data_IF_051181989622
#
_entry.id   IF_051181989622
#
_cell.length_a   1.000
_cell.length_b   1.000
_cell.length_c   1.000
_cell.angle_alpha   90.00
_cell.angle_beta   90.00
_cell.angle_gamma   90.00
#
_symmetry.space_group_name_H-M   'P 1'
#
loop_
_entity.id
_entity.type
_entity.pdbx_description
1 polymer ?
#
# COMPACT_ATOMS: atom_id res chain seq x y z
N UNK A 1 42.54 -48.35 -0.73
CA UNK A 1 41.67 -48.58 -1.93
C UNK A 1 41.28 -47.76 -2.59
N UNK A 2 41.52 -47.92 -4.10
CA UNK A 2 40.51 -47.17 -5.18
C UNK A 2 39.67 -48.04 -5.83
N UNK A 3 38.35 -47.49 -4.74
CA UNK A 3 37.28 -48.49 -5.10
C UNK A 3 36.62 -48.27 -6.66
N UNK A 4 36.63 -47.33 -7.30
CA UNK A 4 35.68 -46.79 -8.44
C UNK A 4 37.23 -46.64 -9.76
N UNK A 5 36.69 -47.72 -10.81
CA UNK A 5 37.47 -47.53 -12.28
C UNK A 5 36.81 -46.31 -13.18
N UNK A 6 38.02 -45.49 -13.58
CA UNK A 6 37.64 -44.32 -13.78
C UNK A 6 36.31 -44.42 -14.98
N UNK A 7 35.95 -45.61 -15.73
CA UNK A 7 34.89 -45.81 -16.34
C UNK A 7 33.59 -45.40 -15.74
N UNK A 8 33.54 -45.88 -14.49
CA UNK A 8 31.67 -45.73 -13.65
C UNK A 8 32.31 -44.72 -13.02
N UNK A 9 33.31 -43.54 -12.99
CA UNK A 9 32.96 -41.89 -12.85
C UNK A 9 32.18 -41.50 -13.68
N UNK A 10 32.29 -41.82 -15.19
CA UNK A 10 31.79 -41.13 -16.09
C UNK A 10 30.37 -41.29 -15.83
N UNK A 11 30.00 -42.62 -16.03
CA UNK A 11 28.62 -43.68 -15.50
C UNK A 11 27.89 -42.95 -14.69
N UNK A 12 28.46 -42.74 -13.07
CA UNK A 12 27.92 -41.98 -12.15
C UNK A 12 27.79 -40.58 -12.55
N UNK A 13 28.13 -39.98 -12.84
CA UNK A 13 28.39 -37.99 -13.06
C UNK A 13 27.36 -37.88 -14.21
N UNK A 14 27.23 -38.99 -15.32
CA UNK A 14 25.82 -39.26 -16.22
C UNK A 14 24.65 -39.61 -15.30
N UNK A 15 24.57 -40.24 -14.70
CA UNK A 15 23.28 -40.51 -13.78
C UNK A 15 23.06 -39.77 -12.79
N UNK A 16 23.97 -38.77 -12.07
CA UNK A 16 23.87 -37.67 -11.18
C UNK A 16 23.08 -36.63 -11.90
N UNK A 17 24.04 -36.46 -13.35
CA UNK A 17 23.29 -35.05 -13.83
C UNK A 17 21.62 -35.86 -14.50
N UNK A 18 21.45 -36.90 -14.52
CA UNK A 18 20.12 -37.51 -15.30
C UNK A 18 18.92 -37.03 -14.12
N UNK A 19 19.29 -37.99 -12.83
CA UNK A 19 18.51 -37.61 -11.52
C UNK A 19 18.05 -35.67 -11.12
N UNK A 20 19.43 -35.27 -11.40
CA UNK A 20 19.29 -33.73 -10.66
C UNK A 20 18.31 -33.24 -12.17
N UNK A 21 18.58 -33.37 -13.28
CA UNK A 21 17.58 -32.60 -14.55
C UNK A 21 16.09 -33.60 -14.23
N UNK A 22 16.04 -34.72 -14.11
CA UNK A 22 14.47 -34.91 -13.49
C UNK A 22 14.40 -34.71 -12.12
N UNK A 23 14.80 -34.43 -11.20
CA UNK A 23 14.38 -33.55 -9.57
C UNK A 23 14.05 -32.14 -10.26
N UNK A 24 14.66 -31.70 -10.67
CA UNK A 24 14.37 -30.23 -11.42
C UNK A 24 13.02 -29.90 -11.77
N UNK A 25 13.05 -30.82 -13.19
CA UNK A 25 11.45 -31.18 -13.73
C UNK A 25 10.25 -31.42 -12.97
N UNK A 26 10.84 -32.32 -11.89
CA UNK A 26 9.49 -32.72 -11.34
C UNK A 26 9.02 -31.06 -9.90
N UNK A 27 10.29 -30.67 -9.76
CA UNK A 27 9.99 -29.52 -8.87
C UNK A 27 9.52 -27.99 -9.83
N UNK A 28 9.12 -28.08 -10.94
CA UNK A 28 9.00 -27.49 -11.93
C UNK A 28 7.16 -27.78 -12.41
N UNK A 29 7.47 -28.73 -12.64
CA UNK A 29 5.67 -29.65 -13.11
C UNK A 29 5.03 -29.12 -11.01
N UNK A 30 5.73 -29.25 -10.12
CA UNK A 30 4.59 -29.17 -9.01
C UNK A 30 4.19 -27.63 -8.52
N UNK A 31 5.38 -26.74 -9.12
CA UNK A 31 5.35 -25.02 -9.64
C UNK A 31 4.29 -24.89 -10.07
N UNK A 32 3.99 -25.65 -11.38
CA UNK A 32 3.24 -25.10 -12.11
C UNK A 32 1.59 -25.41 -11.66
N UNK A 33 1.60 -26.71 -10.89
CA UNK A 33 0.77 -27.24 -10.22
C UNK A 33 -0.10 -26.75 -9.32
N UNK A 34 0.92 -26.06 -8.55
CA UNK A 34 0.65 -25.44 -7.19
C UNK A 34 -0.21 -23.54 -7.93
N UNK A 35 0.43 -23.13 -9.01
CA UNK A 35 -0.08 -21.71 -9.84
C UNK A 35 -1.35 -22.75 -10.29
N UNK A 36 -1.37 -23.47 -10.94
CA UNK A 36 -3.04 -23.81 -11.63
C UNK A 36 -3.76 -24.16 -10.60
N UNK A 37 -3.65 -25.01 -9.54
CA UNK A 37 -4.44 -25.16 -8.41
C UNK A 37 -4.93 -23.77 -7.34
N UNK A 38 -3.87 -22.79 -7.46
CA UNK A 38 -3.95 -21.51 -6.96
C UNK A 38 -5.67 -20.71 -7.56
N UNK A 39 -5.88 -21.48 -8.67
CA UNK A 39 -6.68 -20.26 -9.41
C UNK A 39 -8.82 -20.84 -8.93
N UNK A 40 -8.34 -22.23 -7.94
CA UNK A 40 -9.81 -22.59 -7.57
C UNK A 40 -9.79 -22.95 -5.99
N UNK A 41 -9.06 -22.16 -5.59
CA UNK A 41 -9.07 -21.56 -4.47
C UNK A 41 -10.09 -21.09 -3.65
N UNK A 42 -11.18 -21.28 -3.22
CA UNK A 42 -12.05 -19.83 -2.62
C UNK A 42 -12.14 -20.47 -1.07
N UNK A 43 -12.00 -19.24 -0.52
CA UNK A 43 -11.74 -18.86 1.05
C UNK A 43 -13.46 -18.66 1.22
N UNK A 44 -13.76 -19.54 2.16
CA UNK A 44 -15.30 -19.45 2.97
C UNK A 44 -14.91 -19.02 4.68
N UNK A 45 -16.03 -18.36 5.51
CA UNK A 45 -15.84 -18.15 6.92
C UNK A 45 -15.94 -19.85 7.18
N UNK A 46 -15.69 -20.85 7.17
CA UNK A 46 -16.12 -22.21 6.93
C UNK A 46 -14.95 -22.75 7.04
N UNK A 47 -13.98 -22.41 5.74
CA UNK A 47 -12.58 -23.10 5.96
C UNK A 47 -12.03 -22.84 4.30
N UNK A 48 -11.02 -23.35 3.57
CA UNK A 48 -10.47 -22.70 2.28
C UNK A 48 -10.43 -24.50 1.96
N UNK A 49 -11.28 -24.08 0.53
CA UNK A 49 -11.71 -25.59 -0.27
C UNK A 49 -11.48 -25.51 -1.50
N UNK A 50 -11.35 -26.67 -2.31
CA UNK A 50 -10.93 -26.55 -3.86
C UNK A 50 -12.07 -26.03 -4.70
N UNK A 51 -12.61 -25.22 -4.98
CA UNK A 51 -13.72 -25.64 -6.57
C UNK A 51 -13.27 -25.80 -7.63
N UNK A 52 -13.19 -27.23 -7.90
CA UNK A 52 -13.31 -27.63 -9.43
C UNK A 52 -14.05 -27.74 -10.45
N UNK A 53 -15.05 -27.62 -10.10
CA UNK A 53 -16.30 -27.18 -11.26
C UNK A 53 -16.86 -26.37 -11.39
N UNK A 54 -15.88 -25.11 -11.36
CA UNK A 54 -16.43 -24.00 -12.28
C UNK A 54 -15.84 -23.77 -13.43
N UNK A 55 -17.03 -24.29 -14.43
CA UNK A 55 -17.64 -24.29 -15.28
C UNK A 55 -17.74 -22.21 -16.07
N UNK A 56 -16.68 -22.33 -16.59
CA UNK A 56 -16.81 -20.93 -17.16
C UNK A 56 -18.14 -20.82 -18.28
N UNK A 57 -19.00 -21.48 -18.08
CA UNK A 57 -20.48 -20.77 -18.88
C UNK A 57 -20.69 -19.48 -18.75
N UNK A 58 -20.57 -18.78 -19.69
CA UNK A 58 -20.90 -17.35 -20.21
C UNK A 58 -22.18 -17.56 -21.20
N UNK A 59 -23.51 -17.45 -20.14
CA UNK A 59 -24.52 -17.25 -20.47
C UNK A 59 -25.56 -17.92 -19.36
N UNK A 60 -26.06 -17.05 -18.49
CA UNK A 60 -27.17 -16.91 -17.80
C UNK A 60 -27.74 -16.19 -16.77
N UNK A 61 -27.79 -15.10 -17.23
CA UNK A 61 -28.23 -13.46 -16.57
C UNK A 61 -29.41 -13.85 -16.41
N UNK A 62 -30.08 -14.11 -15.26
CA UNK A 62 -31.75 -14.03 -15.36
C UNK A 62 -32.06 -12.47 -15.66
N UNK A 63 -32.98 -12.14 -16.61
CA UNK A 63 -33.88 -11.21 -16.71
C UNK A 63 -34.32 -10.58 -15.60
N UNK A 64 -33.95 -9.73 -14.40
CA UNK A 64 -34.66 -9.48 -13.22
C UNK A 64 -35.97 -8.75 -14.03
N UNK A 65 -37.04 -9.07 -14.11
CA UNK A 65 -38.27 -8.21 -14.67
C UNK A 65 -38.08 -7.15 -13.39
N UNK A 66 -38.24 -6.00 -13.85
CA UNK A 66 -38.99 -4.67 -13.50
C UNK A 66 -39.94 -5.30 -12.12
N UNK A 67 -39.83 -4.04 -10.87
CA UNK A 67 -41.38 -3.72 -10.26
C UNK A 67 -41.44 -2.69 -10.83
N UNK A 68 -42.66 -2.84 -10.95
CA UNK A 68 -43.53 -1.92 -11.31
C UNK A 68 -43.70 -0.68 -10.60
N UNK A 69 -43.89 0.60 -10.47
CA UNK A 69 -44.03 1.73 -10.29
C UNK A 69 -44.64 1.64 -8.38
N UNK A 70 -43.70 1.68 -7.63
CA UNK A 70 -44.41 2.41 -6.45
C UNK A 70 -44.15 3.52 -6.34
N UNK A 71 -44.96 4.69 -6.24
CA UNK A 71 -45.35 5.71 -5.92
C UNK A 71 -44.61 6.21 -4.38
N UNK A 72 -43.42 6.81 -3.98
CA UNK A 72 -43.02 7.11 -2.86
C UNK A 72 -43.52 8.54 -2.85
N UNK A 73 -43.97 9.38 -2.07
CA UNK A 73 -43.93 11.14 -1.59
C UNK A 73 -42.30 11.25 -1.37
N UNK A 74 -41.77 12.16 -2.37
CA UNK A 74 -40.24 13.04 -1.55
C UNK A 74 -40.64 14.11 -0.57
N UNK A 75 -41.10 13.92 0.61
CA UNK A 75 -41.52 14.93 1.22
C UNK A 75 -39.72 15.63 1.12
N UNK A 76 -39.93 17.08 0.12
CA UNK A 76 -38.24 17.97 0.19
C UNK A 76 -38.61 18.39 1.40
N UNK A 77 -37.75 17.97 2.31
CA UNK A 77 -37.66 18.93 4.44
C UNK A 77 -36.36 19.81 4.13
N UNK A 78 -37.11 21.35 3.18
CA UNK A 78 -36.07 22.49 3.33
C UNK A 78 -35.46 22.27 5.22
N UNK A 79 -34.28 22.10 5.12
CA UNK A 79 -33.54 22.75 6.52
C UNK A 79 -33.42 24.05 6.26
N UNK A 80 -33.64 25.17 6.89
CA UNK A 80 -33.28 26.24 7.41
C UNK A 80 -31.60 26.13 7.83
N UNK A 81 -31.24 26.93 6.87
CA UNK A 81 -29.71 27.30 7.18
C UNK A 81 -28.77 27.02 9.05
N UNK A 82 -28.37 26.38 9.42
CA UNK A 82 -27.07 26.16 10.19
C UNK A 82 -25.82 25.74 9.68
N UNK A 83 -24.40 26.32 9.16
CA UNK A 83 -23.46 26.08 9.07
C UNK A 83 -23.24 25.16 8.55
N UNK A 84 -22.42 24.95 7.27
CA UNK A 84 -21.41 24.36 6.53
C UNK A 84 -20.53 23.45 7.19
N UNK A 85 -21.26 22.50 8.37
CA UNK A 85 -20.10 21.30 8.14
C UNK A 85 -20.44 20.72 6.42
N UNK A 86 -18.80 21.39 5.65
CA UNK A 86 -18.09 21.15 4.66
C UNK A 86 -18.28 19.65 4.65
N UNK A 87 -19.56 18.47 4.38
CA UNK A 87 -19.41 17.15 4.41
C UNK A 87 -18.20 17.04 3.01
N UNK A 88 -17.03 17.09 3.52
CA UNK A 88 -15.85 16.73 2.45
C UNK A 88 -16.45 15.15 1.66
N UNK A 89 -16.78 15.17 0.70
CA UNK A 89 -17.37 14.23 -0.33
C UNK A 89 -16.12 13.95 -1.15
N UNK A 90 -15.40 12.84 -0.52
CA UNK A 90 -14.46 11.96 -0.95
C UNK A 90 -14.63 12.17 -2.58
N UNK A 91 -13.63 12.37 -3.04
CA UNK A 91 -13.37 12.23 -4.65
C UNK A 91 -13.36 11.09 -4.92
N UNK A 92 -13.69 10.42 -5.61
CA UNK A 92 -12.86 8.82 -6.13
C UNK A 92 -11.69 9.51 -7.46
N UNK A 93 -10.14 9.01 -7.05
CA UNK A 93 -9.69 9.35 -7.60
C UNK A 93 -8.98 8.33 -8.32
N UNK A 94 -8.91 8.60 -9.79
CA UNK A 94 -7.71 8.73 -10.82
C UNK A 94 -6.78 9.57 -10.72
N UNK A 95 -5.20 8.75 -10.76
CA UNK A 95 -4.13 8.92 -10.93
C UNK A 95 -2.93 8.31 -10.79
N UNK A 96 -2.03 9.03 -10.83
CA UNK A 96 -0.39 9.00 -11.26
C UNK A 96 0.33 8.68 -9.50
N UNK A 97 1.32 7.81 -9.02
CA UNK A 97 2.36 7.94 -8.32
C UNK A 97 3.60 7.97 -9.17
N UNK A 98 4.49 9.06 -8.76
CA UNK A 98 5.76 9.61 -8.50
C UNK A 98 6.54 8.73 -7.49
N UNK A 99 7.50 7.76 -8.00
CA UNK A 99 8.07 7.06 -7.17
C UNK A 99 9.80 8.33 -6.72
N UNK A 100 10.26 7.74 -5.71
CA UNK A 100 11.62 8.17 -5.06
C UNK A 100 12.53 8.15 -6.03
N UNK A 101 12.60 6.91 -7.14
CA UNK A 101 13.61 7.41 -8.37
C UNK A 101 13.19 8.11 -9.10
N UNK A 102 11.95 7.56 -9.80
CA UNK A 102 11.23 8.84 -10.48
C UNK A 102 12.03 10.61 -10.26
N UNK A 103 12.07 10.84 -8.85
CA UNK A 103 12.70 12.19 -8.57
C UNK A 103 13.86 12.51 -8.56
N UNK A 104 14.58 11.42 -7.86
CA UNK A 104 16.15 11.02 -8.20
C UNK A 104 17.06 11.18 -9.59
N UNK A 105 16.30 10.55 -10.77
CA UNK A 105 16.50 10.36 -11.76
C UNK A 105 16.35 11.92 -12.63
N UNK A 106 14.99 12.21 -12.46
CA UNK A 106 15.14 13.89 -13.08
C UNK A 106 13.35 13.87 -13.03
N UNK A 107 13.76 15.48 -12.40
CA UNK A 107 12.29 15.85 -11.80
C UNK A 107 11.74 16.50 -12.98
N UNK A 108 12.45 16.68 -14.03
CA UNK A 108 11.97 17.85 -14.94
C UNK A 108 10.98 16.53 -16.43
N UNK A 109 11.56 15.26 -16.16
CA UNK A 109 10.93 14.22 -17.02
C UNK A 109 9.48 14.16 -16.19
N UNK A 110 9.28 14.14 -15.13
CA UNK A 110 8.19 13.68 -14.12
C UNK A 110 7.13 14.90 -14.82
N UNK A 111 7.74 16.15 -14.78
CA UNK A 111 6.56 17.51 -14.99
C UNK A 111 6.27 17.44 -16.20
N UNK A 112 7.48 16.78 -17.13
CA UNK A 112 6.77 16.87 -18.57
C UNK A 112 5.71 15.31 -18.76
N UNK A 113 6.17 14.38 -18.40
CA UNK A 113 5.42 13.23 -18.14
C UNK A 113 3.78 14.12 -17.55
N UNK A 114 4.04 14.21 -16.46
CA UNK A 114 2.22 15.08 -16.07
C UNK A 114 1.72 16.13 -16.77
N UNK A 115 2.50 16.59 -17.51
CA UNK A 115 1.68 17.81 -18.59
C UNK A 115 1.40 16.99 -20.03
N UNK A 116 2.01 15.93 -20.48
CA UNK A 116 1.33 15.11 -21.40
C UNK A 116 0.43 14.14 -21.41
N UNK A 117 -0.04 13.89 -19.62
CA UNK A 117 -0.68 12.76 -19.42
C UNK A 117 -1.98 13.86 -18.90
N UNK A 118 -3.32 12.94 -19.63
CA UNK A 118 -5.11 13.32 -19.53
C UNK A 118 -5.00 13.24 -18.61
N UNK A 119 -6.61 13.89 -18.26
CA UNK A 119 -7.29 12.87 -17.44
C UNK A 119 -7.08 12.29 -15.74
N UNK A 120 -6.34 13.23 -15.57
CA UNK A 120 -5.96 12.38 -13.87
C UNK A 120 -6.79 13.57 -13.12
N UNK A 121 -6.88 13.47 -11.54
CA UNK A 121 -7.35 14.03 -10.09
C UNK A 121 -6.22 13.65 -9.15
N UNK A 122 -5.38 13.04 -9.24
CA UNK A 122 -4.53 12.89 -8.24
C UNK A 122 -2.73 12.72 -8.33
N UNK A 123 -2.31 12.97 -7.49
CA UNK A 123 -0.81 12.71 -7.55
C UNK A 123 -0.35 11.93 -6.32
N UNK A 124 0.22 11.14 -6.43
CA UNK A 124 0.77 10.49 -5.12
C UNK A 124 2.15 10.95 -5.27
N UNK A 125 2.73 11.37 -4.16
CA UNK A 125 4.10 11.11 -4.36
C UNK A 125 5.32 10.67 -2.75
N UNK A 126 6.02 10.25 -3.68
CA UNK A 126 7.03 9.37 -2.85
C UNK A 126 8.03 10.55 -2.08
N UNK A 127 7.49 11.45 -1.32
CA UNK A 127 8.20 12.04 -0.15
C UNK A 127 9.31 12.07 0.42
N UNK A 128 9.05 10.23 0.92
CA UNK A 128 10.21 9.76 1.83
C UNK A 128 10.46 8.16 1.40
N UNK A 129 11.93 7.74 1.31
CA UNK A 129 12.30 6.68 1.01
C UNK A 129 12.13 5.89 2.18
N UNK A 130 12.15 4.24 1.98
CA UNK A 130 12.16 3.13 3.37
C UNK A 130 13.45 3.29 3.80
N UNK A 131 14.37 4.18 3.59
CA UNK A 131 15.54 4.07 4.07
C UNK A 131 15.88 5.31 4.95
N UNK A 132 14.58 6.17 4.74
CA UNK A 132 14.51 7.43 5.92
C UNK A 132 15.24 8.53 5.36
N UNK A 133 15.27 8.52 4.25
CA UNK A 133 15.79 9.82 3.18
C UNK A 133 14.75 10.60 2.66
N UNK A 134 14.20 11.91 2.80
CA UNK A 134 13.92 12.81 2.38
C UNK A 134 13.93 13.50 1.10
N UNK A 135 12.51 13.27 0.24
CA UNK A 135 12.73 14.36 -1.20
C UNK A 135 12.45 15.46 -1.36
N UNK A 136 12.40 16.40 -0.38
CA UNK A 136 12.03 17.76 -0.17
C UNK A 136 12.88 18.25 1.22
N UNK A 137 13.01 19.64 1.33
CA UNK A 137 13.57 20.26 2.18
C UNK A 137 12.55 19.96 3.28
N UNK A 138 13.24 19.76 4.42
CA UNK A 138 12.68 19.65 6.07
C UNK A 138 13.09 20.51 6.90
N UNK A 139 12.30 20.96 7.55
CA UNK A 139 12.83 20.94 9.10
C UNK A 139 13.04 19.99 10.23
N UNK A 140 12.72 18.75 9.90
CA UNK A 140 12.72 17.82 11.00
C UNK A 140 13.81 17.60 11.66
N UNK A 141 14.29 17.43 12.96
CA UNK A 141 15.38 17.54 13.48
C UNK A 141 15.77 15.53 13.39
N UNK A 142 17.18 15.81 12.60
CA UNK A 142 18.14 14.88 12.25
C UNK A 142 17.35 14.45 11.20
N UNK A 143 16.63 14.70 10.56
CA UNK A 143 16.28 14.12 9.00
C UNK A 143 17.10 13.98 7.97
N UNK A 144 17.54 12.93 7.01
CA UNK A 144 18.34 13.36 5.90
C UNK A 144 17.48 13.23 4.58
N UNK A 145 18.14 14.36 4.03
CA UNK A 145 17.93 14.92 2.81
C UNK A 145 18.42 13.50 1.74
N UNK A 146 17.72 13.02 0.76
CA UNK A 146 18.00 12.40 -0.38
C UNK A 146 19.21 12.93 -1.19
N UNK A 147 19.75 11.93 -1.81
CA UNK A 147 20.56 12.52 -2.83
C UNK A 147 20.59 12.59 -4.12
N UNK A 148 19.46 13.72 -4.81
CA UNK A 148 18.45 14.52 -5.50
C UNK A 148 18.52 15.99 -5.28
N UNK A 149 18.39 16.59 -6.68
CA UNK A 149 17.86 17.58 -6.68
C UNK A 149 16.85 18.16 -6.44
N UNK A 150 16.81 18.61 -4.41
CA UNK A 150 15.66 18.47 -3.57
C UNK A 150 15.23 20.35 -3.76
N UNK A 151 15.94 20.98 -4.71
CA UNK A 151 14.97 22.41 -4.80
C UNK A 151 14.58 22.24 -5.98
N UNK A 152 14.61 21.51 -7.69
CA UNK A 152 13.71 20.87 -8.40
C UNK A 152 12.54 20.04 -7.63
N UNK A 153 12.91 18.85 -6.49
CA UNK A 153 11.67 18.45 -5.81
C UNK A 153 10.34 19.69 -5.11
N UNK A 154 11.61 20.14 -4.56
CA UNK A 154 10.36 21.42 -3.96
C UNK A 154 9.36 21.96 -4.68
N UNK A 155 9.99 22.53 -6.07
CA UNK A 155 9.67 23.57 -6.53
C UNK A 155 8.60 22.41 -7.78
N UNK A 156 8.62 21.24 -8.06
CA UNK A 156 7.55 20.47 -8.33
C UNK A 156 6.71 20.10 -7.14
N UNK A 157 6.46 20.10 -5.97
CA UNK A 157 5.90 19.65 -4.82
C UNK A 157 4.88 21.01 -4.83
N UNK A 158 5.70 22.48 -4.98
CA UNK A 158 4.92 23.34 -4.67
C UNK A 158 3.97 23.69 -5.90
N UNK A 159 4.66 23.22 -7.33
CA UNK A 159 3.40 23.53 -8.16
C UNK A 159 2.13 22.66 -8.21
N UNK A 160 2.53 21.05 -7.70
CA UNK A 160 1.50 20.75 -7.72
C UNK A 160 0.44 20.80 -6.26
N UNK A 161 0.86 21.42 -5.72
CA UNK A 161 0.28 21.81 -4.45
C UNK A 161 -0.72 23.09 -4.76
N UNK A 162 -0.07 23.97 -5.30
CA UNK A 162 -1.02 24.92 -5.51
C UNK A 162 -2.23 24.73 -6.86
N UNK A 163 -2.42 23.04 -7.12
CA UNK A 163 -3.40 23.36 -8.14
C UNK A 163 -4.68 22.89 -7.76
N UNK A 164 -5.55 23.50 -7.72
CA UNK A 164 -7.10 23.03 -6.95
C UNK A 164 -7.81 22.12 -7.52
N UNK A 165 -7.19 21.40 -9.14
CA UNK A 165 -7.93 20.63 -9.48
C UNK A 165 -7.26 19.33 -9.41
N UNK A 166 -6.89 19.37 -8.25
CA UNK A 166 -5.75 18.13 -8.33
C UNK A 166 -5.50 17.99 -6.53
N UNK A 167 -6.20 16.18 -6.10
CA UNK A 167 -5.66 16.17 -4.61
C UNK A 167 -3.82 15.78 -5.04
N UNK A 168 -3.56 16.28 -3.55
CA UNK A 168 -1.70 15.65 -4.13
C UNK A 168 -1.89 15.09 -2.74
N UNK A 169 -1.14 13.55 -2.43
CA UNK A 169 -0.86 13.06 -1.76
C UNK A 169 0.55 12.68 -1.33
N UNK A 170 0.84 13.22 0.02
CA UNK A 170 2.53 12.39 -0.05
C UNK A 170 2.60 11.18 0.68
N UNK A 171 3.17 10.15 0.04
CA UNK A 171 3.56 8.76 0.63
C UNK A 171 4.83 9.00 1.31
N UNK A 172 4.30 8.61 2.48
CA UNK A 172 5.53 8.27 3.84
C UNK A 172 5.46 6.55 3.84
N UNK A 173 6.71 5.78 3.99
CA UNK A 173 6.47 4.41 4.79
C UNK A 173 6.70 4.78 6.39
N UNK A 174 5.26 4.50 6.83
CA UNK A 174 5.06 3.98 8.06
C UNK A 174 6.23 3.59 9.30
N UNK A 175 6.63 2.48 9.17
CA UNK A 175 7.48 2.69 10.16
C UNK A 175 8.63 1.98 9.43
N UNK A 176 9.20 1.70 8.59
CA UNK A 176 10.93 1.71 7.51
C UNK A 176 11.51 3.32 8.08
N UNK A 177 12.61 2.90 8.45
CA UNK A 177 13.29 4.31 8.60
C UNK A 177 14.44 3.60 9.17
N UNK A 178 15.76 3.54 8.54
CA UNK A 178 17.17 3.87 9.37
C UNK A 178 17.40 4.38 9.95
N UNK A 179 17.32 5.79 9.42
CA UNK A 179 17.78 6.83 9.96
C UNK A 179 17.50 7.63 11.53
N UNK A 180 16.33 7.48 11.13
CA UNK A 180 15.34 7.79 12.83
C UNK A 180 15.71 6.49 13.58
N UNK A 181 15.65 5.04 13.18
CA UNK A 181 16.00 4.26 14.07
C UNK A 181 18.16 4.26 14.96
N UNK A 182 18.65 4.71 14.19
CA UNK A 182 19.62 5.07 14.60
C UNK A 182 20.32 6.15 15.58
N UNK A 183 19.14 7.01 15.57
CA UNK A 183 18.97 8.06 16.96
C UNK A 183 18.15 7.65 17.79
N UNK A 184 16.67 6.67 17.46
CA UNK A 184 16.00 6.58 18.81
C UNK A 184 16.52 5.10 18.70
N UNK A 185 17.26 4.20 19.67
CA UNK A 185 16.95 2.61 19.51
C UNK A 185 15.75 2.24 20.43
N UNK A 186 15.24 2.68 20.87
CA UNK A 186 14.40 2.36 22.17
C UNK A 186 12.97 2.22 21.51
N UNK A 187 12.80 3.10 20.00
CA UNK A 187 11.47 2.90 19.22
C UNK A 187 11.75 1.65 17.80
N UNK A 188 12.53 0.62 18.00
CA UNK A 188 13.27 -0.37 17.57
C UNK A 188 12.07 -1.80 17.54
N UNK A 189 11.68 -2.02 16.49
CA UNK A 189 11.30 -3.51 16.25
C UNK A 189 12.99 -3.99 16.87
N UNK A 190 12.86 -5.33 17.61
CA UNK A 190 13.78 -5.80 17.53
C UNK A 190 13.36 -7.40 17.39
N UNK A 191 14.40 -8.38 17.19
CA UNK A 191 14.24 -9.73 17.30
C UNK A 191 14.35 -10.28 18.36
N UNK A 192 13.72 -11.87 18.49
CA UNK A 192 13.33 -12.03 19.32
C UNK A 192 15.39 -12.30 20.74
N UNK A 193 16.21 -12.21 19.80
CA UNK A 193 17.95 -12.60 20.48
C UNK A 193 17.95 -10.95 20.89
N UNK A 194 16.98 -9.71 20.82
CA UNK A 194 17.57 -8.69 21.11
C UNK A 194 18.23 -7.74 20.04
N UNK A 195 18.37 -8.31 18.57
CA UNK A 195 19.03 -7.29 17.58
C UNK A 195 18.08 -6.66 17.04
N UNK A 196 18.17 -5.53 16.20
CA UNK A 196 17.73 -4.57 15.30
C UNK A 196 16.75 -5.58 14.19
N UNK A 197 15.47 -6.13 14.26
CA UNK A 197 14.56 -6.18 13.47
C UNK A 197 14.91 -6.18 11.88
N UNK A 198 15.26 -6.49 10.75
CA UNK A 198 15.29 -5.68 9.31
C UNK A 198 14.78 -6.77 8.58
N UNK A 199 14.03 -5.91 7.55
CA UNK A 199 13.16 -6.64 6.13
C UNK A 199 14.25 -7.17 5.06
N UNK A 200 13.53 -7.59 4.15
CA UNK A 200 14.28 -8.35 3.44
C UNK A 200 15.51 -6.93 2.24
N UNK A 201 14.66 -5.81 2.71
CA UNK A 201 15.18 -4.77 2.12
C UNK A 201 16.88 -3.48 2.96
N UNK A 202 16.87 -4.55 3.62
CA UNK A 202 17.75 -3.89 4.97
C UNK A 202 17.31 -3.10 5.79
N UNK A 203 15.75 -2.50 5.91
CA UNK A 203 15.45 -1.34 6.56
C UNK A 203 15.26 -1.95 7.46
N UNK A 204 15.75 -1.35 8.92
CA UNK A 204 14.84 -1.16 10.23
C UNK A 204 13.87 -0.47 10.58
N UNK A 205 12.63 -1.45 11.26
CA UNK A 205 11.76 -0.57 11.74
C UNK A 205 11.32 -0.35 12.83
N UNK A 206 10.30 0.81 13.05
CA UNK A 206 9.96 1.20 14.60
C UNK A 206 8.89 0.36 14.37
N UNK A 207 8.53 0.71 15.88
CA UNK A 207 7.29 -0.24 16.38
C UNK A 207 6.22 1.07 16.75
N UNK A 208 4.65 0.45 15.98
CA UNK A 208 4.01 1.43 15.96
C UNK A 208 3.64 2.31 18.09
N UNK A 209 3.86 1.40 18.96
CA UNK A 209 3.40 1.75 20.06
C UNK A 209 4.62 2.41 20.37
N UNK A 210 5.77 2.82 19.89
CA UNK A 210 6.58 3.51 20.30
C UNK A 210 6.23 5.42 20.30
N UNK A 211 6.06 5.93 21.32
CA UNK A 211 5.99 7.79 21.40
C UNK A 211 6.94 8.09 20.50
N UNK A 212 8.08 7.97 20.02
CA UNK A 212 8.92 8.48 19.67
C UNK A 212 8.52 8.63 18.41
N UNK A 213 8.30 7.01 17.60
CA UNK A 213 8.07 6.89 16.61
C UNK A 213 6.34 7.49 16.01
N UNK A 214 5.44 7.80 17.10
CA UNK A 214 4.30 8.14 16.83
C UNK A 214 4.30 9.91 16.64
N UNK A 215 5.50 10.46 17.27
CA UNK A 215 5.53 11.68 17.32
C UNK A 215 6.16 12.30 16.36
N UNK A 216 7.37 11.16 15.39
CA UNK A 216 7.76 11.51 14.55
C UNK A 216 7.08 11.35 13.22
N UNK A 217 6.03 10.27 13.49
CA UNK A 217 5.38 10.36 12.08
C UNK A 217 3.88 11.57 12.12
N UNK A 218 3.81 12.12 13.01
CA UNK A 218 3.08 13.32 13.02
C UNK A 218 3.88 14.41 12.86
N UNK A 219 4.93 14.86 13.19
CA UNK A 219 5.60 15.83 13.02
C UNK A 219 5.83 15.96 11.33
N UNK A 220 6.12 15.03 10.91
CA UNK A 220 5.99 14.38 9.70
C UNK A 220 4.41 15.45 8.57
N UNK A 221 3.56 14.62 9.16
CA UNK A 221 2.19 14.82 8.73
C UNK A 221 2.57 16.50 9.23
N UNK A 222 2.37 16.96 10.09
CA UNK A 222 1.80 18.58 10.49
C UNK A 222 3.04 19.50 9.37
N UNK A 223 4.18 18.88 8.93
CA UNK A 223 5.07 19.65 8.17
C UNK A 223 4.12 19.42 6.85
N UNK A 224 4.39 18.30 5.70
CA UNK A 224 3.27 17.76 4.73
C UNK A 224 2.25 18.69 4.67
N UNK A 225 1.24 19.37 5.81
CA UNK A 225 0.21 20.13 5.70
C UNK A 225 0.82 21.39 5.40
N UNK A 226 1.84 22.26 6.14
CA UNK A 226 2.25 23.49 6.12
C UNK A 226 2.99 23.27 4.21
N UNK A 227 3.23 22.49 3.93
CA UNK A 227 3.80 22.40 2.33
C UNK A 227 2.43 22.34 1.31
N UNK A 228 1.16 22.27 2.37
CA UNK A 228 0.08 22.08 1.04
C UNK A 228 -0.66 20.86 0.70
N UNK A 229 0.15 19.80 0.88
CA UNK A 229 -0.55 18.76 0.61
C UNK A 229 -1.98 18.21 1.41
N UNK A 230 -2.93 17.56 0.53
CA UNK A 230 -4.47 17.24 0.56
C UNK A 230 -4.39 16.10 1.66
N UNK A 231 -3.17 14.92 1.53
CA UNK A 231 -3.43 13.73 2.42
C UNK A 231 -1.84 13.65 2.73
N UNK A 232 -1.84 12.71 3.57
CA UNK A 232 -0.43 11.83 4.07
C UNK A 232 -0.96 10.56 4.00
N UNK A 233 -0.37 10.06 3.38
CA UNK A 233 -0.54 8.22 3.22
C UNK A 233 0.33 7.53 3.80
N UNK A 234 0.43 7.11 5.28
CA UNK A 234 1.28 6.38 5.56
C UNK A 234 1.14 4.69 5.31
N UNK A 235 1.98 4.44 4.35
CA UNK A 235 2.30 3.40 3.20
C UNK A 235 2.65 1.88 4.08
N UNK A 236 2.75 1.18 4.07
CA UNK A 236 2.82 -0.06 4.97
C UNK A 236 2.53 -0.19 6.83
N UNK A 237 1.30 0.55 6.64
CA UNK A 237 0.89 0.71 8.24
C UNK A 237 0.27 -0.95 8.79
N UNK A 238 1.36 -1.71 8.88
CA UNK A 238 1.99 -3.04 9.52
C UNK A 238 2.70 -3.51 10.24
N UNK A 239 2.14 -4.11 11.30
CA UNK A 239 4.13 -4.72 11.68
C UNK A 239 4.25 -6.03 11.48
N UNK A 240 5.21 -7.06 10.95
CA UNK A 240 5.92 -7.46 10.06
C UNK A 240 4.99 -8.90 10.85
N UNK A 241 4.72 -10.29 9.93
CA UNK A 241 3.94 -11.14 11.03
C UNK A 241 5.82 -12.04 10.61
N UNK A 242 6.34 -12.05 11.55
CA UNK A 242 7.73 -12.79 11.11
C UNK A 242 7.80 -13.74 12.76
N UNK A 243 7.98 -14.38 12.61
CA UNK A 243 8.44 -15.11 13.69
C UNK A 243 9.91 -14.93 14.52
N UNK A 244 10.45 -14.24 14.35
CA UNK A 244 11.77 -13.67 14.72
C UNK A 244 11.64 -12.21 15.08
N UNK A 245 10.76 -11.46 14.67
CA UNK A 245 9.98 -10.38 15.64
C UNK A 245 9.72 -10.36 16.96
N UNK A 246 10.12 -9.81 18.02
CA UNK A 246 10.39 -9.65 19.83
C UNK A 246 8.79 -9.24 19.76
N UNK A 247 7.87 -10.04 20.36
CA UNK A 247 6.75 -9.04 20.45
C UNK A 247 5.92 -9.93 21.39
N UNK A 248 4.88 -8.98 22.76
CA UNK A 248 4.60 -9.44 23.70
C UNK A 248 3.26 -9.43 23.12
N UNK A 249 2.48 -9.85 22.70
CA UNK A 249 1.06 -10.72 22.25
C UNK A 249 -0.03 -10.44 23.60
N UNK A 250 0.71 -10.90 25.09
CA UNK A 250 0.12 -10.73 26.41
C UNK A 250 -0.32 -9.42 26.49
N UNK A 251 0.95 -8.59 26.53
CA UNK A 251 0.92 -7.11 26.87
C UNK A 251 0.27 -6.01 25.84
N UNK A 252 0.18 -6.33 24.82
CA UNK A 252 -0.66 -5.90 23.70
C UNK A 252 -0.36 -6.00 22.48
N UNK A 253 -1.33 -6.08 21.97
CA UNK A 253 -1.30 -7.24 20.19
C UNK A 253 -0.66 -6.42 19.12
N UNK A 254 -0.85 -6.81 18.24
CA UNK A 254 0.25 -6.42 17.15
C UNK A 254 -0.91 -5.16 16.39
N UNK A 255 -2.22 -5.83 16.41
CA UNK A 255 -3.31 -4.68 15.69
C UNK A 255 -3.87 -3.37 16.87
N UNK A 256 -4.05 -4.14 18.13
CA UNK A 256 -4.16 -2.96 18.99
C UNK A 256 -2.94 -1.62 19.23
N UNK A 257 -1.43 -2.14 18.73
CA UNK A 257 -0.62 -1.14 18.87
C UNK A 257 -0.58 -0.05 17.53
N UNK A 258 -1.36 -0.77 16.20
CA UNK A 258 -1.96 -0.51 15.20
C UNK A 258 -2.76 1.00 15.11
N UNK A 259 -3.61 0.11 16.15
CA UNK A 259 -5.27 1.10 16.32
C UNK A 259 -4.42 2.60 17.38
N UNK A 260 -3.93 2.00 18.42
CA UNK A 260 -3.52 3.23 19.00
C UNK A 260 -2.26 4.28 18.20
N UNK A 261 -1.57 3.98 17.47
CA UNK A 261 -0.90 4.55 16.59
C UNK A 261 -1.34 5.69 15.44
N UNK A 262 -2.84 4.64 15.05
CA UNK A 262 -3.32 5.47 13.99
C UNK A 262 -4.61 6.50 14.48
N UNK A 263 -5.12 6.07 15.96
CA UNK A 263 -5.85 7.00 16.51
C UNK A 263 -5.07 8.50 17.02
N UNK A 264 -4.02 8.33 17.57
CA UNK A 264 -3.33 9.22 17.96
C UNK A 264 -2.88 10.11 16.70
N UNK A 265 -2.28 9.61 15.45
CA UNK A 265 -2.41 10.47 14.32
C UNK A 265 -3.35 11.37 13.70
N UNK A 266 -4.81 10.48 13.62
CA UNK A 266 -6.03 10.91 13.54
C UNK A 266 -6.37 12.58 14.79
N UNK A 267 -5.85 11.76 16.25
CA UNK A 267 -5.88 13.01 16.98
C UNK A 267 -4.78 14.08 16.68
N UNK A 268 -3.58 13.94 16.40
CA UNK A 268 -2.10 15.18 16.01
C UNK A 268 -3.07 15.76 15.09
N UNK A 269 -3.53 15.18 13.82
CA UNK A 269 -3.95 16.05 13.10
C UNK A 269 -5.11 16.84 13.03
N UNK A 270 -6.15 16.63 14.46
CA UNK A 270 -7.35 17.82 14.33
C UNK A 270 -7.26 18.90 14.55
N UNK A 271 -7.31 19.62 13.35
CA UNK A 271 -7.30 21.20 13.16
C UNK A 271 -6.77 21.58 11.95
N UNK A 272 -5.92 20.38 11.51
CA UNK A 272 -5.02 20.54 10.46
C UNK A 272 -5.75 20.58 8.63
N UNK A 273 -5.56 21.21 7.98
CA UNK A 273 -5.91 20.93 6.36
C UNK A 273 -5.54 19.59 6.29
N UNK A 274 -4.18 18.84 6.06
CA UNK A 274 -4.11 17.56 5.78
C UNK A 274 -5.16 16.54 6.19
N UNK A 275 -5.30 15.45 5.23
CA UNK A 275 -5.80 14.31 5.38
C UNK A 275 -4.86 12.87 6.02
N UNK A 276 -5.48 12.07 7.45
CA UNK A 276 -5.35 10.69 7.12
C UNK A 276 -5.01 9.70 6.30
N UNK A 277 -3.95 9.08 5.23
CA UNK A 277 -4.59 7.88 4.78
C UNK A 277 -3.92 6.62 5.14
N UNK A 278 -3.76 5.81 5.15
CA UNK A 278 -3.12 4.37 5.42
C UNK A 278 -3.03 3.01 4.22
N UNK A 279 -2.28 2.94 4.53
CA UNK A 279 -1.59 1.73 3.67
C UNK A 279 -1.88 0.43 4.07
N UNK A 280 -3.29 0.18 4.42
CA UNK A 280 -3.66 -1.10 5.40
C UNK A 280 -4.35 -1.95 4.62
N UNK A 281 -4.11 -3.60 4.99
CA UNK A 281 -5.05 -4.30 5.18
C UNK A 281 -6.34 -4.55 6.23
N UNK A 282 -5.79 -4.05 7.23
CA UNK A 282 -6.43 -4.48 8.19
C UNK A 282 -7.86 -3.46 8.87
N UNK A 283 -9.05 -4.06 8.42
CA UNK A 283 -10.47 -3.44 8.66
C UNK A 283 -10.06 -2.25 9.86
N UNK A 284 -9.67 -2.92 11.07
CA UNK A 284 -10.01 -2.04 12.46
C UNK A 284 -8.69 -1.08 12.52
N UNK A 285 -8.07 -0.96 11.71
CA UNK A 285 -6.93 0.76 11.65
C UNK A 285 -7.61 0.76 10.49
N UNK A 286 -8.49 0.41 9.50
CA UNK A 286 -9.04 1.60 8.67
C UNK A 286 -9.84 2.33 8.99
N UNK A 287 -10.66 2.39 9.78
CA UNK A 287 -11.54 3.18 10.46
C UNK A 287 -11.21 4.37 10.81
N UNK A 288 -9.50 4.52 11.01
CA UNK A 288 -8.69 5.85 11.53
C UNK A 288 -8.65 6.54 10.00
N UNK A 289 -8.28 6.35 8.99
CA UNK A 289 -8.21 6.89 7.90
C UNK A 289 -9.56 7.41 7.20
N UNK A 290 -9.33 8.45 6.58
CA UNK A 290 -9.90 9.36 5.67
C UNK A 290 -10.23 8.66 4.31
N UNK A 291 -9.01 7.91 4.09
CA UNK A 291 -8.70 6.80 2.79
C UNK A 291 -7.99 5.65 3.19
N UNK A 292 -8.02 4.83 2.43
CA UNK A 292 -7.15 3.59 2.37
C UNK A 292 -6.80 2.97 1.33
N UNK A 293 -5.54 2.68 1.04
CA UNK A 293 -4.57 2.12 0.11
C UNK A 293 -4.03 0.91 0.47
N UNK A 294 -4.65 0.28 -0.66
CA UNK A 294 -4.30 -1.04 -0.89
C UNK A 294 -3.41 -1.35 -2.50
N UNK A 295 -2.13 -1.94 -2.42
CA UNK A 295 -1.02 -2.19 -3.08
C UNK A 295 -1.60 -3.67 -3.60
N UNK A 296 -1.71 -3.76 -4.81
CA UNK A 296 -2.17 -4.97 -5.77
C UNK A 296 -1.90 -5.18 -6.80
N UNK A 297 -1.69 -6.29 -7.92
CA UNK A 297 -1.32 -6.35 -8.87
C UNK A 297 -2.74 -7.37 -9.13
N UNK A 298 -3.42 -8.03 -8.49
CA UNK A 298 -4.47 -9.18 -8.37
C UNK A 298 -6.18 -8.57 -8.49
N UNK A 299 -6.23 -8.18 -9.82
CA UNK A 299 -7.74 -7.48 -9.95
C UNK A 299 -8.43 -8.27 -9.33
N UNK A 300 -8.62 -9.96 -9.09
CA UNK A 300 -9.59 -10.89 -8.31
C UNK A 300 -9.62 -10.79 -7.19
N UNK A 301 -8.46 -9.99 -6.38
CA UNK A 301 -8.82 -9.44 -5.07
C UNK A 301 -9.53 -8.32 -5.02
N UNK A 302 -9.81 -7.63 -5.63
CA UNK A 302 -10.63 -6.44 -5.77
C UNK A 302 -11.78 -6.31 -5.13
N UNK A 303 -12.75 -7.30 -5.54
CA UNK A 303 -13.90 -7.05 -4.99
C UNK A 303 -13.96 -8.23 -3.31
N UNK A 304 -13.12 -8.88 -2.91
CA UNK A 304 -13.16 -9.43 -2.00
C UNK A 304 -12.10 -8.63 -0.82
N UNK A 305 -11.55 -7.17 -1.40
CA UNK A 305 -10.86 -6.46 -0.07
C UNK A 305 -12.29 -5.30 -0.28
N UNK A 306 -12.92 -4.83 -0.85
CA UNK A 306 -14.10 -3.86 -0.65
C UNK A 306 -15.16 -4.40 -0.07
N UNK A 307 -15.25 -5.40 -0.75
CA UNK A 307 -15.90 -6.23 0.97
C UNK A 307 -15.88 -6.04 1.76
N UNK A 308 -14.65 -6.92 2.27
CA UNK A 308 -14.01 -6.74 3.77
C UNK A 308 -13.60 -5.25 4.13
N UNK A 309 -13.66 -4.17 3.25
CA UNK A 309 -13.62 -2.78 3.94
C UNK A 309 -14.84 -1.71 4.00
N UNK A 310 -15.79 -2.96 3.28
CA UNK A 310 -17.34 -2.28 3.32
C UNK A 310 -17.83 -2.04 4.87
N UNK A 311 -17.50 -2.71 5.70
CA UNK A 311 -17.62 -2.92 7.12
C UNK A 311 -17.51 -1.59 7.76
N UNK A 312 -16.37 -0.85 7.95
CA UNK A 312 -15.60 -0.22 8.18
C UNK A 312 -15.88 1.18 7.72
N UNK A 313 -15.48 1.59 6.62
CA UNK A 313 -15.54 2.42 5.20
C UNK A 313 -16.68 2.80 5.06
N UNK A 314 -16.99 3.80 5.24
CA UNK A 314 -18.33 4.49 5.14
C UNK A 314 -18.76 4.91 3.94
N UNK A 315 -18.07 5.41 2.42
CA UNK A 315 -18.32 4.63 1.29
C UNK A 315 -16.60 4.26 0.71
N UNK A 316 -16.98 2.99 0.68
CA UNK A 316 -15.91 2.52 0.27
C UNK A 316 -15.26 2.62 -1.29
N UNK A 317 -16.16 3.05 -1.86
CA UNK A 317 -16.26 3.61 -3.38
C UNK A 317 -14.99 4.80 -3.31
N UNK A 318 -15.27 5.56 -2.70
CA UNK A 318 -14.26 7.06 -2.66
C UNK A 318 -13.02 6.96 -1.68
N UNK A 319 -13.40 5.95 -0.41
CA UNK A 319 -12.19 6.18 0.49
C UNK A 319 -10.93 4.55 0.19
N UNK A 320 -11.55 3.54 -0.94
CA UNK A 320 -10.61 2.83 -1.29
C UNK A 320 -10.25 2.93 -2.16
N UNK A 321 -8.49 3.22 -2.21
CA UNK A 321 -8.05 3.47 -3.28
C UNK A 321 -6.56 2.20 -3.65
N UNK A 322 -6.82 1.68 -4.85
CA UNK A 322 -5.86 0.67 -5.16
C UNK A 322 -4.27 1.70 -6.03
N UNK A 323 -3.33 0.91 -5.82
CA UNK A 323 -2.28 1.53 -6.06
C UNK A 323 -2.01 -0.14 -7.14
N UNK A 324 -1.31 0.25 -8.06
CA UNK A 324 -1.24 -1.09 -8.84
C UNK A 324 -0.62 -0.62 -10.59
N UNK A 325 0.23 -1.22 -10.81
CA UNK A 325 0.73 -1.21 -12.35
C UNK A 325 -0.39 -1.87 -13.06
N UNK A 326 -1.75 -2.81 -13.41
CA UNK A 326 -2.20 -3.35 -13.40
C UNK A 326 -3.06 -2.37 -14.40
N UNK A 327 -3.79 -2.73 -15.92
CA UNK A 327 -4.35 -1.84 -16.38
C UNK A 327 -6.25 -2.46 -16.54
N UNK A 328 -6.29 -3.44 -15.86
CA UNK A 328 -7.46 -4.59 -15.64
C UNK A 328 -8.85 -3.41 -15.25
N UNK A 329 -9.74 -3.57 -15.91
CA UNK A 329 -11.09 -2.45 -15.55
C UNK A 329 -11.46 -2.39 -14.41
N UNK A 330 -11.05 -3.48 -13.63
CA UNK A 330 -11.62 -3.79 -12.21
C UNK A 330 -11.03 -2.88 -11.32
N UNK A 331 -10.39 -2.34 -11.38
CA UNK A 331 -9.65 -1.43 -10.56
C UNK A 331 -10.07 -0.05 -10.75
N UNK A 332 -10.92 -0.11 -11.85
CA UNK A 332 -11.47 1.41 -12.28
C UNK A 332 -12.80 1.77 -11.31
N UNK A 333 -13.26 0.52 -11.14
CA UNK A 333 -14.72 0.54 -10.56
C UNK A 333 -14.68 1.32 -8.66
N UNK A 334 -13.36 1.67 -8.50
CA UNK A 334 -12.60 2.58 -7.20
C UNK A 334 -11.78 3.13 -7.63
N UNK A 335 -11.33 3.67 -6.41
CA UNK A 335 -10.02 4.82 -6.76
C UNK A 335 -8.66 3.91 -7.18
N UNK A 336 -8.05 4.90 -7.97
CA UNK A 336 -7.40 3.95 -8.70
C UNK A 336 -5.58 4.89 -8.62
N UNK A 337 -4.17 4.70 -8.46
CA UNK A 337 -3.34 5.02 -8.72
C UNK A 337 -2.20 4.37 -9.25
N UNK A 338 -1.71 4.47 -10.95
CA UNK A 338 -0.79 3.78 -11.75
C UNK A 338 0.59 4.82 -11.72
N UNK A 339 1.27 4.11 -12.09
CA UNK A 339 2.88 4.73 -11.96
C UNK A 339 3.15 5.83 -13.54
N UNK A 340 3.47 6.84 -12.91
CA UNK A 340 3.45 7.98 -14.24
C UNK A 340 4.66 7.46 -15.22
N UNK A 341 5.49 6.68 -14.70
CA UNK A 341 6.30 6.60 -15.75
C UNK A 341 7.07 4.91 -15.62
N UNK A 342 6.56 4.07 -16.71
CA UNK A 342 7.16 2.91 -16.85
C UNK A 342 6.24 1.39 -16.36
N UNK A 343 4.72 1.60 -16.34
CA UNK A 343 4.00 0.83 -16.66
C UNK A 343 4.17 -0.49 -18.07
N UNK A 344 5.14 -0.32 -18.35
CA UNK A 344 5.76 -1.46 -19.51
C UNK A 344 6.71 -2.26 -19.19
N UNK A 345 7.44 -2.03 -18.68
CA UNK A 345 8.82 -3.26 -18.23
C UNK A 345 8.27 -4.59 -17.14
N UNK A 346 7.58 -4.84 -18.01
CA UNK A 346 7.46 -6.78 -17.77
C UNK A 346 9.24 -7.46 -18.40
N UNK A 347 9.90 -7.10 -16.77
CA UNK A 347 10.71 -8.32 -17.05
C UNK A 347 11.13 -9.09 -15.42
#
# INVERSE_FOLDING_TARGET
>A
MRIFSYRNKRLLRRIILITLAALVLLALLIAARISYLGRFVVYSPDGVYLDTQQHLSRSDVPSASQPEDADYPFETVFSDGTQDEQADTAVLLHGYYISTTMLADSVDTVRQALNETDDYNAVLIDVKSPLGNFYYSTDIDGAQTADADISACDALIQELTGRSDLVVIARVPAFSDPNFIGKHYSAALTTTSGELWMDSRRCYWMRPDSIDAQSYLSAIALELDTLGFDEVLFDNFYVPDDSSVRWDTEALTRTAALEECAEKLQADLTGSSIRLALGTSTASVAQYASRVFITTERANDVMNITQSMSEVLSDPVTQLVFVTTSHDTRFDDAGVIRPLLGGDNTD
#
